data_IF_672217314664
#
_entry.id   IF_672217314664
#
_cell.length_a   1.000
_cell.length_b   1.000
_cell.length_c   1.000
_cell.angle_alpha   90.00
_cell.angle_beta   90.00
_cell.angle_gamma   90.00
#
_symmetry.space_group_name_H-M   'P 1'
#
loop_
_entity.id
_entity.type
_entity.pdbx_description
1 polymer ?
#
# COMPACT_ATOMS: atom_id res chain seq x y z
N UNK A 1 -16.04 10.41 4.50
CA UNK A 1 -14.40 10.09 4.72
C UNK A 1 -14.63 10.35 5.52
N UNK A 2 -13.90 11.66 6.62
CA UNK A 2 -14.01 12.18 8.04
C UNK A 2 -14.26 10.92 8.84
N UNK A 3 -15.14 10.48 9.08
CA UNK A 3 -16.03 9.24 9.97
C UNK A 3 -15.04 8.34 9.61
N UNK A 4 -15.24 7.46 8.98
CA UNK A 4 -14.06 6.27 8.58
C UNK A 4 -12.76 6.47 8.97
N UNK A 5 -11.91 7.33 8.71
CA UNK A 5 -10.69 7.72 8.80
C UNK A 5 -10.49 7.85 10.44
N UNK A 6 -11.36 8.77 11.43
CA UNK A 6 -11.55 9.16 12.61
C UNK A 6 -11.60 7.65 13.11
N UNK A 7 -12.19 6.48 12.77
CA UNK A 7 -12.37 4.96 13.47
C UNK A 7 -10.91 4.59 13.27
N UNK A 8 -10.29 5.01 12.15
CA UNK A 8 -9.27 3.95 11.88
C UNK A 8 -7.86 4.35 12.77
N UNK A 9 -8.45 6.08 13.15
CA UNK A 9 -7.07 6.56 13.69
C UNK A 9 -7.39 6.39 15.11
N UNK A 10 -8.62 6.22 15.50
CA UNK A 10 -8.68 5.96 16.80
C UNK A 10 -8.12 4.63 16.83
N UNK A 11 -8.36 3.41 16.13
CA UNK A 11 -7.72 2.68 16.40
C UNK A 11 -6.11 1.86 16.43
N UNK A 12 -5.54 2.68 15.59
CA UNK A 12 -4.05 3.10 15.14
C UNK A 12 -3.53 3.42 16.77
N UNK A 13 -4.38 4.23 17.20
CA UNK A 13 -3.52 4.98 18.67
C UNK A 13 -4.39 3.63 20.04
N UNK A 14 -5.31 2.99 19.71
CA UNK A 14 -5.56 2.28 20.83
C UNK A 14 -5.26 0.79 20.58
N UNK A 15 -5.31 0.33 19.83
CA UNK A 15 -5.55 -1.69 19.53
C UNK A 15 -4.39 -1.94 17.93
N UNK A 16 -3.75 -1.12 17.60
CA UNK A 16 -2.08 -1.36 16.56
C UNK A 16 -2.28 -2.65 16.78
N UNK A 17 -2.01 -3.20 15.74
CA UNK A 17 -1.76 -4.45 15.18
C UNK A 17 -0.73 -4.48 13.72
N UNK A 18 -0.19 -5.43 13.59
CA UNK A 18 0.81 -5.37 11.87
C UNK A 18 0.04 -5.85 11.05
N UNK A 19 -1.30 -6.76 11.49
CA UNK A 19 -2.06 -6.89 10.13
C UNK A 19 -3.23 -5.56 9.92
N UNK A 20 -3.36 -5.21 11.19
CA UNK A 20 -3.87 -3.47 11.09
C UNK A 20 -3.37 -2.75 10.07
N UNK A 21 -1.54 -2.62 10.35
CA UNK A 21 -1.25 -1.23 9.59
C UNK A 21 -1.01 -1.94 8.13
N UNK A 22 -0.78 -2.44 8.30
CA UNK A 22 -0.24 -3.10 6.55
C UNK A 22 -1.35 -2.79 5.83
N UNK A 23 -2.91 -3.50 6.44
CA UNK A 23 -4.51 -3.20 5.76
C UNK A 23 -4.67 -1.55 5.53
N UNK A 24 -3.97 -0.69 6.56
CA UNK A 24 -4.37 0.40 7.07
C UNK A 24 -3.52 1.60 5.88
N UNK A 25 -2.55 0.74 5.47
CA UNK A 25 -1.49 1.63 4.37
C UNK A 25 -1.97 1.10 2.93
N UNK A 26 -2.34 -0.19 2.88
CA UNK A 26 -3.09 -0.41 1.66
C UNK A 26 -4.71 0.33 1.35
N UNK A 27 -5.03 0.23 2.50
CA UNK A 27 -6.65 1.54 2.05
C UNK A 27 -6.08 2.31 1.70
N UNK A 28 -4.63 3.39 2.94
CA UNK A 28 -4.79 4.42 1.85
C UNK A 28 -4.40 5.08 0.72
N UNK A 29 -3.25 3.84 0.17
CA UNK A 29 -3.16 3.74 -1.36
C UNK A 29 -4.45 3.15 -2.29
N UNK A 30 -5.23 2.47 -2.02
CA UNK A 30 -6.22 1.94 -2.47
C UNK A 30 -7.17 3.44 -2.63
N UNK A 31 -7.47 4.31 -1.52
CA UNK A 31 -8.40 5.53 -1.59
C UNK A 31 -7.37 6.58 -2.91
N UNK A 32 -6.11 6.89 -2.63
CA UNK A 32 -5.50 7.25 -3.39
C UNK A 32 -6.37 7.00 -5.09
N UNK A 33 -5.60 5.70 -5.48
CA UNK A 33 -6.03 5.35 -6.47
C UNK A 33 -7.76 6.06 -7.27
N UNK A 34 -8.67 5.85 -6.18
CA UNK A 34 -10.33 5.21 -6.43
C UNK A 34 -10.61 7.14 -5.96
N UNK A 35 -9.71 7.92 -5.57
CA UNK A 35 -10.37 9.33 -5.43
C UNK A 35 -9.73 10.48 -5.87
N UNK A 36 -8.55 10.52 -5.02
CA UNK A 36 -7.05 11.22 -5.31
C UNK A 36 -6.11 11.12 -4.18
N UNK A 37 -5.11 11.23 -4.70
CA UNK A 37 -3.95 11.68 -3.84
C UNK A 37 -4.43 13.44 -2.62
N UNK A 38 -5.00 14.39 -3.48
CA UNK A 38 -5.47 15.37 -3.10
C UNK A 38 -6.45 14.85 -2.11
N UNK A 39 -7.51 14.23 -2.42
CA UNK A 39 -8.84 14.04 -1.22
C UNK A 39 -8.23 13.49 -0.38
N UNK A 40 -7.09 12.58 -0.12
CA UNK A 40 -6.82 12.45 0.88
C UNK A 40 -6.30 13.04 1.65
N UNK A 41 -5.30 14.19 1.35
CA UNK A 41 -4.49 15.50 1.66
C UNK A 41 -5.49 15.90 3.06
N UNK A 42 -7.03 16.53 1.87
CA UNK A 42 -8.35 16.99 2.29
C UNK A 42 -8.81 16.62 3.45
N UNK A 43 -8.75 15.20 3.22
CA UNK A 43 -9.93 14.45 4.25
C UNK A 43 -9.02 14.31 5.48
N UNK A 44 -7.16 14.19 5.94
CA UNK A 44 -6.93 14.54 7.20
C UNK A 44 -6.97 15.75 7.33
N UNK A 45 -6.95 16.99 6.70
CA UNK A 45 -6.62 17.98 7.26
C UNK A 45 -7.82 18.72 7.65
N UNK A 46 -9.44 17.94 7.23
CA UNK A 46 -10.52 18.55 7.40
C UNK A 46 -11.01 17.62 8.80
N UNK A 47 -9.96 16.51 9.44
CA UNK A 47 -10.23 16.04 11.24
C UNK A 47 -9.34 17.03 11.75
N UNK A 48 -8.79 17.32 11.55
CA UNK A 48 -6.92 18.65 12.40
C UNK A 48 -6.02 18.86 11.04
N UNK A 49 -5.51 19.90 11.03
CA UNK A 49 -4.52 20.55 10.62
C UNK A 49 -3.30 20.02 10.91
N UNK A 50 -2.63 19.52 9.82
CA UNK A 50 -0.79 18.96 9.89
C UNK A 50 -1.26 17.52 10.01
N UNK A 51 -2.91 17.24 10.32
CA UNK A 51 -2.70 15.63 10.43
C UNK A 51 -2.18 14.82 8.81
N UNK A 52 -2.63 15.05 7.90
CA UNK A 52 -1.85 14.48 6.40
C UNK A 52 -0.40 14.35 7.15
N UNK A 53 0.44 15.44 7.22
CA UNK A 53 1.93 15.01 7.46
C UNK A 53 2.05 14.37 8.58
N UNK A 54 1.15 13.92 10.04
CA UNK A 54 1.97 13.20 10.70
C UNK A 54 1.05 11.92 10.79
N UNK A 55 0.30 11.74 9.61
CA UNK A 55 -0.27 10.14 9.03
C UNK A 55 1.32 9.69 8.12
N UNK A 56 1.42 10.85 7.05
CA UNK A 56 2.89 10.42 6.50
C UNK A 56 4.20 10.12 7.78
N UNK A 57 4.30 10.38 8.39
CA UNK A 57 5.47 10.91 9.47
C UNK A 57 5.61 9.19 9.98
N UNK A 58 4.28 9.67 10.90
CA UNK A 58 3.96 9.02 12.44
C UNK A 58 3.36 7.18 12.07
N UNK A 59 3.34 6.83 11.20
CA UNK A 59 2.62 6.30 10.60
C UNK A 59 3.07 4.94 8.97
N UNK A 60 2.76 6.10 8.15
CA UNK A 60 3.13 5.69 7.00
C UNK A 60 4.78 5.43 7.02
N UNK A 61 5.61 6.53 6.79
CA UNK A 61 7.33 5.87 7.13
C UNK A 61 7.85 5.08 7.87
N UNK A 62 6.98 4.89 9.58
CA UNK A 62 7.12 3.79 10.21
C UNK A 62 7.05 2.40 10.12
N UNK A 63 5.60 2.53 9.51
CA UNK A 63 5.00 1.23 9.41
C UNK A 63 5.29 0.27 8.31
N UNK A 64 5.89 0.94 6.77
CA UNK A 64 5.81 0.58 5.76
C UNK A 64 7.21 -0.16 5.20
N UNK A 65 8.36 -0.19 5.96
CA UNK A 65 9.59 -0.98 5.71
C UNK A 65 8.90 -2.54 6.17
N UNK A 66 7.79 -2.52 7.43
CA UNK A 66 7.55 -4.04 7.97
C UNK A 66 6.76 -4.52 7.10
N UNK A 67 6.34 -4.02 5.90
CA UNK A 67 5.28 -4.33 4.86
C UNK A 67 5.95 -5.70 3.92
N UNK A 68 7.10 -5.51 3.53
CA UNK A 68 8.40 -6.62 2.52
C UNK A 68 8.01 -7.88 2.83
N UNK A 69 7.79 -8.03 3.55
CA UNK A 69 7.47 -9.77 3.48
C UNK A 69 5.99 -10.46 3.98
N UNK A 70 5.13 -9.29 4.29
CA UNK A 70 3.68 -9.55 4.55
C UNK A 70 2.85 -9.25 3.74
N UNK A 71 3.43 -8.83 2.59
CA UNK A 71 2.26 -8.09 1.14
C UNK A 71 2.29 -9.04 0.02
N UNK A 72 1.14 -9.40 0.06
CA UNK A 72 0.78 -9.65 -1.32
C UNK A 72 1.12 -9.37 -2.87
N UNK A 73 1.07 -10.22 -3.81
CA UNK A 73 1.10 -9.33 -5.42
C UNK A 73 0.45 -8.46 -5.27
N UNK A 74 -1.19 -8.69 -5.43
CA UNK A 74 -2.13 -7.51 -5.28
C UNK A 74 -2.03 -6.39 -4.38
N UNK A 75 -1.63 -6.85 -3.06
CA UNK A 75 -1.57 -5.51 -2.05
C UNK A 75 -0.01 -4.84 -2.60
N UNK A 76 0.89 -5.08 -3.06
CA UNK A 76 1.92 -4.22 -3.86
C UNK A 76 1.76 -3.58 -4.63
N UNK A 77 1.19 -4.35 -5.22
CA UNK A 77 0.30 -3.32 -6.69
C UNK A 77 -0.41 -1.79 -6.25
N UNK A 78 -1.36 -2.08 -5.83
CA UNK A 78 -1.71 -1.18 -4.93
C UNK A 78 -1.49 -0.26 -4.28
N UNK A 79 -0.19 -0.73 -3.71
CA UNK A 79 1.11 -0.03 -3.00
C UNK A 79 1.49 1.08 -3.89
N UNK A 80 2.05 0.66 -5.22
CA UNK A 80 3.15 0.84 -5.91
C UNK A 80 2.05 2.03 -6.76
N UNK A 81 1.21 1.60 -7.39
CA UNK A 81 0.52 2.79 -7.95
C UNK A 81 -0.52 3.74 -7.05
N UNK A 82 -0.43 3.79 -5.56
CA UNK A 82 -1.48 4.38 -4.54
C UNK A 82 -0.06 5.16 -3.97
N UNK A 83 1.03 4.99 -4.17
CA UNK A 83 2.21 5.96 -3.38
C UNK A 83 2.65 6.71 -4.75
N UNK A 84 2.78 6.06 -5.88
CA UNK A 84 3.32 6.96 -7.25
C UNK A 84 2.17 8.00 -6.86
N UNK A 85 1.14 8.08 -6.89
CA UNK A 85 0.06 9.17 -7.09
C UNK A 85 0.58 10.15 -6.05
N UNK A 86 0.40 9.67 -4.52
CA UNK A 86 0.98 10.64 -3.31
C UNK A 86 2.56 11.47 -4.12
N UNK A 87 3.02 10.93 -4.23
CA UNK A 87 4.59 11.16 -4.59
C UNK A 87 4.38 11.91 -5.72
N UNK A 88 3.47 12.03 -6.55
CA UNK A 88 3.28 12.80 -8.04
C UNK A 88 2.38 14.04 -7.70
N UNK A 89 1.42 13.55 -7.22
CA UNK A 89 0.20 14.91 -7.40
C UNK A 89 0.40 15.50 -5.93
N UNK A 90 1.03 15.43 -4.74
CA UNK A 90 1.18 16.35 -3.43
C UNK A 90 2.81 16.10 -3.14
N UNK A 91 3.30 16.29 -4.16
CA UNK A 91 4.74 16.46 -3.77
C UNK A 91 5.61 17.47 -2.82
N UNK A 92 5.08 18.85 -3.33
CA UNK A 92 4.94 19.66 -1.93
C UNK A 92 5.03 19.16 -0.66
N UNK A 93 3.39 18.90 -0.45
CA UNK A 93 3.59 17.58 1.21
C UNK A 93 4.45 17.20 1.31
N UNK A 94 4.89 16.26 0.83
CA UNK A 94 6.29 15.19 0.95
C UNK A 94 7.48 15.24 0.66
N UNK A 95 8.09 16.90 0.36
CA UNK A 95 9.18 16.61 0.12
C UNK A 95 10.39 16.54 1.35
N UNK A 96 9.61 16.49 2.75
CA UNK A 96 10.53 15.87 3.53
C UNK A 96 10.38 14.48 3.59
N UNK A 97 9.43 14.14 3.07
CA UNK A 97 9.60 12.17 3.56
C UNK A 97 9.90 11.79 1.91
N UNK A 98 9.91 12.39 0.48
CA UNK A 98 10.44 11.69 -0.47
C UNK A 98 11.10 10.28 -0.88
N UNK A 99 12.28 11.00 -0.45
CA UNK A 99 13.49 9.99 -0.82
C UNK A 99 13.18 8.65 0.54
N UNK A 100 12.61 8.54 1.56
CA UNK A 100 12.47 7.59 2.48
C UNK A 100 11.46 6.59 1.56
N UNK A 101 9.97 7.39 1.71
CA UNK A 101 8.64 6.86 0.33
C UNK A 101 9.31 6.40 -0.44
N UNK A 102 9.98 6.78 -1.17
CA UNK A 102 10.75 6.35 -2.28
C UNK A 102 11.51 4.91 -2.61
N UNK A 103 12.42 4.82 -1.46
CA UNK A 103 13.32 4.10 -1.09
C UNK A 103 12.31 3.04 -0.56
N UNK A 104 11.53 3.08 0.50
CA UNK A 104 10.36 1.56 1.32
C UNK A 104 9.61 1.26 -0.06
N UNK A 105 8.81 1.74 -0.58
CA UNK A 105 8.23 1.24 -1.92
C UNK A 105 9.51 0.08 -2.64
N UNK A 106 10.03 1.33 -3.34
CA UNK A 106 10.83 0.27 -4.32
C UNK A 106 11.30 -1.45 -3.45
N UNK A 107 11.71 -1.11 -2.23
CA UNK A 107 12.36 -2.07 -1.33
C UNK A 107 11.09 -3.06 -1.00
N UNK A 108 9.89 -2.48 -1.23
CA UNK A 108 8.77 -3.06 -0.83
C UNK A 108 8.44 -4.64 -2.54
N UNK A 109 8.61 -3.61 -3.62
CA UNK A 109 8.24 -4.16 -4.98
C UNK A 109 9.64 -5.20 -5.47
N UNK A 110 10.82 -5.17 -4.75
CA UNK A 110 11.95 -6.12 -4.69
C UNK A 110 11.73 -7.31 -4.51
N UNK A 111 11.26 -7.13 -2.72
CA UNK A 111 11.14 -8.25 -1.95
C UNK A 111 10.13 -9.09 -2.86
N UNK A 112 10.20 -10.62 -2.28
CA UNK A 112 9.23 -11.67 -2.32
C UNK A 112 7.75 -11.62 -2.08
N UNK A 113 6.89 -11.77 -2.55
CA UNK A 113 5.38 -11.44 -2.43
C UNK A 113 4.98 -12.46 -1.18
N UNK A 114 4.27 -12.42 -0.25
CA UNK A 114 3.70 -13.04 0.31
C UNK A 114 2.76 -13.67 -0.48
N UNK A 115 3.15 -15.11 0.28
CA UNK A 115 1.90 -15.93 -0.75
C UNK A 115 0.39 -15.62 -0.31
N UNK A 116 -0.64 -15.49 -1.42
CA UNK A 116 -1.86 -15.59 -1.12
C UNK A 116 -2.13 -16.94 -0.25
N UNK A 117 -2.99 -17.11 0.59
CA UNK A 117 -3.01 -18.41 1.01
C UNK A 117 -3.29 -19.24 0.25
N UNK A 118 -2.62 -20.95 0.65
CA UNK A 118 -2.59 -21.91 -0.19
C UNK A 118 -4.02 -22.64 -0.97
N UNK A 119 -4.46 -22.35 -2.01
CA UNK A 119 -5.39 -23.02 -2.39
C UNK A 119 -4.68 -24.66 -2.19
N UNK A 120 -5.76 -24.88 -0.95
CA UNK A 120 -5.87 -26.38 -0.16
C UNK A 120 -6.52 -26.81 -1.84
N UNK A 121 -6.22 -28.59 -1.54
CA UNK A 121 -6.70 -29.20 -2.29
C UNK A 121 -8.51 -29.92 -1.45
N UNK A 122 -9.39 -30.51 -2.41
CA UNK A 122 -10.40 -30.60 -1.60
C UNK A 122 -10.11 -31.36 -0.71
N UNK A 123 -9.10 -32.48 -0.20
CA UNK A 123 -8.96 -32.82 0.99
C UNK A 123 -9.16 -32.04 2.08
N UNK A 124 -7.39 -31.35 1.69
CA UNK A 124 -6.93 -30.23 3.01
C UNK A 124 -8.34 -28.96 3.22
N UNK A 125 -9.27 -29.12 2.22
CA UNK A 125 -10.19 -28.20 2.45
C UNK A 125 -11.44 -28.86 3.70
N UNK A 126 -11.99 -30.40 3.67
CA UNK A 126 -12.34 -31.62 4.66
C UNK A 126 -11.80 -31.06 5.29
N UNK A 127 -10.00 -31.57 5.74
CA UNK A 127 -9.44 -31.29 6.46
C UNK A 127 -9.41 -30.33 7.72
N UNK A 128 -9.67 -29.62 6.80
CA UNK A 128 -9.67 -27.45 7.66
C UNK A 128 -10.96 -27.80 8.61
N UNK A 129 -11.91 -28.69 8.27
CA UNK A 129 -13.33 -28.40 8.65
C UNK A 129 -13.35 -28.78 10.22
N UNK A 130 -12.18 -29.98 10.92
CA UNK A 130 -11.93 -30.08 12.11
C UNK A 130 -10.83 -30.00 12.90
N UNK A 131 -10.63 -29.28 14.23
CA UNK A 131 -9.87 -28.90 14.48
C UNK A 131 -8.97 -29.84 15.35
N UNK A 132 -7.72 -29.98 15.53
CA UNK A 132 -7.18 -31.08 16.00
C UNK A 132 -7.59 -31.75 17.31
N UNK A 133 -8.57 -31.72 17.89
CA UNK A 133 -9.49 -32.02 18.86
C UNK A 133 -10.58 -33.08 18.14
N UNK A 134 -10.56 -33.07 16.47
CA UNK A 134 -11.59 -33.53 15.94
C UNK A 134 -13.52 -33.03 15.80
N UNK A 135 -13.22 -31.67 16.28
CA UNK A 135 -14.71 -30.79 16.72
C UNK A 135 -15.02 -30.24 15.25
N UNK A 136 -16.12 -30.28 14.81
CA UNK A 136 -16.58 -29.73 13.40
C UNK A 136 -16.41 -28.08 13.86
N UNK A 137 -15.27 -27.22 12.83
CA UNK A 137 -15.24 -25.81 13.31
C UNK A 137 -16.01 -25.83 11.55
N UNK A 138 -16.55 -24.97 11.91
CA UNK A 138 -17.42 -23.85 10.92
C UNK A 138 -16.31 -23.26 9.75
N UNK A 139 -15.92 -23.72 8.78
CA UNK A 139 -14.65 -23.35 7.47
C UNK A 139 -15.44 -22.36 6.71
N UNK A 140 -14.76 -21.49 6.46
CA UNK A 140 -15.34 -20.47 5.37
C UNK A 140 -14.53 -21.44 4.10
N UNK A 141 -15.86 -21.99 3.56
CA UNK A 141 -15.78 -22.08 2.16
C UNK A 141 -15.53 -21.35 0.98
N UNK A 142 -14.67 -21.15 -0.08
CA UNK A 142 -15.04 -20.14 -0.63
C UNK A 142 -15.62 -20.64 -2.04
N UNK A 143 -16.30 -20.53 -3.20
CA UNK A 143 -17.02 -20.39 -4.03
C UNK A 143 -16.16 -20.50 -5.19
N UNK A 144 -15.51 -21.80 -5.73
CA UNK A 144 -13.55 -21.80 -6.22
C UNK A 144 -14.27 -21.14 -7.75
N UNK A 145 -15.83 -20.96 -7.91
CA UNK A 145 -16.13 -20.56 -9.47
C UNK A 145 -16.64 -19.46 -9.42
N UNK A 146 -16.52 -18.75 -8.20
CA UNK A 146 -17.07 -17.43 -7.91
C UNK A 146 -16.37 -16.63 -9.36
N UNK A 147 -16.82 -15.79 -10.03
CA UNK A 147 -15.94 -14.60 -10.26
C UNK A 147 -15.02 -13.47 -9.68
N UNK A 148 -13.99 -13.28 -9.45
CA UNK A 148 -12.56 -12.77 -8.84
C UNK A 148 -13.30 -11.42 -9.62
N UNK A 149 -13.11 -10.49 -8.65
CA UNK A 149 -13.17 -8.99 -8.74
C UNK A 149 -11.81 -8.48 -9.68
N UNK A 150 -12.02 -7.43 -10.72
CA UNK A 150 -10.92 -7.02 -11.13
C UNK A 150 -10.37 -6.45 -10.62
N UNK A 151 -8.34 -6.41 -10.88
CA UNK A 151 -7.83 -5.28 -10.30
C UNK A 151 -8.14 -4.46 -9.86
N UNK A 152 -7.50 -3.89 -8.99
CA UNK A 152 -7.72 -2.01 -8.41
C UNK A 152 -6.88 -1.55 -9.82
N UNK A 153 -7.33 -0.64 -10.24
CA UNK A 153 -6.86 0.22 -11.25
C UNK A 153 -5.98 -0.78 -12.60
N UNK A 154 -7.39 -1.50 -13.39
CA UNK A 154 -6.98 -2.64 -14.31
C UNK A 154 -6.43 -1.66 -15.82
N UNK A 155 -6.50 -0.40 -15.84
CA UNK A 155 -5.73 -0.17 -16.80
C UNK A 155 -4.10 -0.18 -17.13
N UNK A 156 -3.90 -0.07 -15.58
CA UNK A 156 -2.20 -0.08 -15.62
C UNK A 156 -1.12 -1.08 -15.34
N UNK A 157 -0.93 -1.52 -16.76
CA UNK A 157 -0.58 -2.78 -16.83
C UNK A 157 0.60 -3.04 -15.69
N UNK A 158 1.45 -2.08 -15.76
CA UNK A 158 2.56 -2.54 -15.24
C UNK A 158 2.85 -1.09 -14.08
N UNK A 159 2.86 -1.71 -13.13
CA UNK A 159 2.75 -1.20 -11.45
C UNK A 159 4.30 -0.74 -11.42
N UNK A 160 4.91 -1.36 -11.86
CA UNK A 160 6.26 -0.96 -11.37
C UNK A 160 7.13 0.44 -11.91
N UNK A 161 6.66 0.49 -13.24
CA UNK A 161 7.04 1.53 -14.24
C UNK A 161 6.05 2.44 -14.10
N UNK A 162 5.00 2.40 -13.67
CA UNK A 162 3.87 3.47 -13.12
C UNK A 162 4.44 4.35 -12.04
N UNK A 163 5.21 3.33 -10.85
CA UNK A 163 5.29 4.13 -9.82
C UNK A 163 6.88 4.80 -10.12
N UNK A 164 7.51 4.29 -10.87
CA UNK A 164 9.45 4.83 -11.32
C UNK A 164 8.99 5.68 -12.02
N UNK A 165 7.63 6.05 -12.85
CA UNK A 165 7.96 7.42 -13.46
C UNK A 165 6.93 7.95 -12.78
N UNK A 166 6.22 7.84 -11.48
CA UNK A 166 6.25 8.83 -10.83
C UNK A 166 7.11 9.57 -10.00
N UNK A 167 8.01 8.62 -9.33
CA UNK A 167 9.38 9.34 -8.54
C UNK A 167 10.41 9.80 -9.27
N UNK A 168 10.37 9.70 -10.51
CA UNK A 168 11.52 10.10 -11.76
C UNK A 168 11.00 11.30 -12.32
N UNK A 169 9.94 10.98 -12.90
CA UNK A 169 9.49 12.55 -13.55
C UNK A 169 8.25 12.89 -12.77
N UNK A 170 6.97 12.52 -12.86
CA UNK A 170 6.07 13.60 -12.80
C UNK A 170 6.08 14.22 -10.71
N UNK A 171 6.45 13.49 -9.75
CA UNK A 171 7.02 14.39 -8.41
C UNK A 171 7.70 15.22 -8.57
N UNK A 172 8.97 15.20 -9.28
CA UNK A 172 9.94 16.24 -9.59
C UNK A 172 9.63 17.78 -10.70
N UNK A 173 8.65 16.75 -11.39
CA UNK A 173 8.27 17.84 -12.27
C UNK A 173 7.73 19.30 -11.66
N UNK A 174 7.47 19.25 -10.78
CA UNK A 174 6.80 20.36 -9.98
C UNK A 174 7.71 21.02 -9.00
N UNK A 175 8.60 19.83 -8.49
CA UNK A 175 9.60 20.05 -7.04
C UNK A 175 11.19 19.29 -7.54
N UNK A 176 11.82 19.80 -8.25
CA UNK A 176 12.95 19.39 -8.55
C UNK A 176 14.00 18.81 -7.82
N UNK A 177 14.25 19.72 -6.78
CA UNK A 177 14.89 19.14 -5.63
C UNK A 177 14.54 17.92 -4.96
N UNK A 178 13.02 17.56 -4.75
CA UNK A 178 12.80 16.12 -4.20
C UNK A 178 13.96 14.64 -5.40
N UNK A 179 13.88 15.00 -6.35
CA UNK A 179 14.79 14.14 -6.62
C UNK A 179 16.25 13.78 -5.91
N UNK A 180 16.59 14.83 -5.48
CA UNK A 180 18.40 15.01 -4.60
C UNK A 180 17.91 13.93 -3.54
N UNK A 181 16.58 14.25 -3.14
CA UNK A 181 16.03 12.88 -1.78
C UNK A 181 16.63 11.72 -1.95
N UNK A 182 16.15 11.33 -3.00
CA UNK A 182 16.01 9.33 -3.71
C UNK A 182 17.78 9.35 -3.48
N UNK A 183 17.81 8.19 -2.94
CA UNK A 183 19.19 7.41 -3.02
C UNK A 183 19.26 6.55 -4.33
N UNK A 184 20.17 7.26 -4.97
CA UNK A 184 20.75 7.06 -6.38
C UNK A 184 21.28 5.44 -6.56
N UNK A 185 20.94 4.46 -5.71
CA UNK A 185 20.52 3.15 -6.23
C UNK A 185 18.93 2.71 -6.32
N UNK A 186 18.77 3.80 -5.51
CA UNK A 186 17.08 3.26 -5.78
C UNK A 186 16.55 4.51 -7.39
N UNK A 187 17.47 5.54 -7.50
CA UNK A 187 17.07 5.93 -9.01
C UNK A 187 18.18 4.81 -9.86
N UNK A 188 18.89 4.28 -9.79
CA UNK A 188 18.99 3.28 -10.79
C UNK A 188 18.46 2.21 -10.90
N UNK A 189 17.92 1.54 -9.95
CA UNK A 189 16.91 0.19 -9.96
C UNK A 189 15.16 1.14 -10.94
N UNK A 190 14.92 2.17 -10.24
CA UNK A 190 13.81 3.02 -11.04
C UNK A 190 13.78 2.71 -12.37
N UNK A 191 14.77 3.37 -13.10
CA UNK A 191 15.00 3.84 -14.31
C UNK A 191 15.10 2.08 -15.13
N UNK A 192 15.81 1.08 -14.47
CA UNK A 192 15.77 -0.39 -14.88
C UNK A 192 14.40 -0.48 -15.08
N UNK A 193 13.06 -0.50 -14.24
CA UNK A 193 11.79 -1.22 -14.32
C UNK A 193 10.91 0.02 -15.02
N UNK A 194 11.48 0.76 -15.05
CA UNK A 194 10.18 2.43 -16.32
C UNK A 194 10.45 2.16 -17.53
N UNK A 195 11.24 1.04 -18.21
CA UNK A 195 10.71 0.47 -19.38
C UNK A 195 9.54 -0.44 -19.47
#
# INVERSE_FOLDING_TARGET
MTFVLNTMFRRVQSSKTPKFMKLFIVFLCRFTIARSAQDLVQSCENIQTGMFGMLIEKVVCIDLPGLKQTTTGPEKRIIAIGMGNLLADVTQQLVGQYGILSYEVAMLLEAASASDRAVLSPEEEQASMYNAEGEFVNPFCRLSYAPKQPPVAANIANHKAYFAQAVLVRGPGNCPETLRSVPPEIVTYLQSIQQ
#
